data_IF_225201980258
#
_entry.id   IF_225201980258
#
_cell.length_a   1.000
_cell.length_b   1.000
_cell.length_c   1.000
_cell.angle_alpha   90.00
_cell.angle_beta   90.00
_cell.angle_gamma   90.00
#
_symmetry.space_group_name_H-M   'P 1'
#
loop_
_entity.id
_entity.type
_entity.pdbx_description
1 polymer ?
#
# COMPACT_ATOMS: atom_id res chain seq x y z
N UNK A 1 35.86 -45.98 -76.74
CA UNK A 1 36.17 -45.93 -75.47
C UNK A 1 36.82 -44.44 -74.70
N UNK A 2 35.84 -44.00 -74.09
CA UNK A 2 35.74 -42.99 -73.55
C UNK A 2 36.57 -42.83 -72.48
N UNK A 3 37.65 -41.76 -72.27
CA UNK A 3 38.55 -41.34 -71.09
C UNK A 3 37.67 -40.82 -70.36
N UNK A 4 37.58 -41.28 -68.78
CA UNK A 4 37.51 -40.95 -67.72
C UNK A 4 38.38 -40.11 -67.13
N UNK A 5 38.25 -38.88 -67.28
CA UNK A 5 39.19 -37.91 -66.15
C UNK A 5 38.79 -37.71 -64.88
N UNK A 6 40.11 -37.59 -64.13
CA UNK A 6 39.66 -38.15 -62.27
C UNK A 6 39.83 -36.41 -61.92
N UNK A 7 38.65 -35.92 -62.11
CA UNK A 7 38.52 -34.49 -61.24
C UNK A 7 39.23 -34.28 -59.46
N UNK A 8 40.24 -33.77 -59.39
CA UNK A 8 41.03 -33.89 -58.25
C UNK A 8 40.22 -32.37 -57.30
N UNK A 9 39.80 -32.44 -56.76
CA UNK A 9 39.06 -31.91 -55.88
C UNK A 9 40.03 -31.05 -54.74
N UNK A 10 40.63 -29.50 -55.30
CA UNK A 10 41.53 -28.86 -54.58
C UNK A 10 40.86 -28.42 -53.01
N UNK A 11 41.27 -28.18 -52.18
CA UNK A 11 41.07 -27.82 -50.97
C UNK A 11 40.60 -25.85 -50.98
N UNK A 12 40.03 -25.66 -51.08
CA UNK A 12 39.55 -24.57 -50.70
C UNK A 12 39.87 -23.65 -49.24
N UNK A 13 41.68 -23.16 -49.47
CA UNK A 13 41.89 -22.37 -48.14
C UNK A 13 41.11 -21.27 -47.62
N UNK A 14 40.72 -21.31 -46.35
CA UNK A 14 39.74 -20.44 -46.50
C UNK A 14 40.40 -19.41 -45.75
N UNK A 15 40.52 -18.33 -46.06
CA UNK A 15 40.84 -17.31 -45.82
C UNK A 15 40.74 -16.82 -43.62
N UNK A 16 40.95 -17.52 -42.93
CA UNK A 16 40.94 -17.30 -41.46
C UNK A 16 41.02 -15.48 -41.06
N UNK A 17 40.00 -15.61 -40.85
CA UNK A 17 39.60 -14.27 -40.57
C UNK A 17 40.33 -14.29 -39.00
N UNK A 18 41.28 -13.73 -39.05
CA UNK A 18 42.68 -13.53 -37.56
C UNK A 18 41.71 -12.41 -37.20
N UNK A 19 40.74 -12.30 -36.76
CA UNK A 19 40.18 -11.05 -35.36
C UNK A 19 41.21 -10.83 -34.51
N UNK A 20 41.60 -9.75 -34.83
CA UNK A 20 42.55 -8.83 -33.93
C UNK A 20 42.21 -9.08 -32.54
N UNK A 21 42.69 -9.77 -31.47
CA UNK A 21 42.58 -9.67 -30.30
C UNK A 21 43.06 -8.07 -29.52
N UNK A 22 42.60 -7.32 -30.03
CA UNK A 22 42.42 -5.87 -29.23
C UNK A 22 42.87 -6.31 -27.62
N UNK A 23 43.83 -5.83 -26.76
CA UNK A 23 43.75 -6.08 -25.60
C UNK A 23 43.16 -4.79 -25.34
N UNK A 24 41.89 -4.41 -24.14
CA UNK A 24 41.40 -3.50 -23.44
C UNK A 24 42.23 -2.36 -22.99
N UNK A 25 41.81 -1.14 -23.43
CA UNK A 25 42.75 -0.17 -23.09
C UNK A 25 42.26 0.17 -22.02
N UNK A 26 43.27 0.71 -20.92
CA UNK A 26 42.75 1.36 -19.62
C UNK A 26 42.01 2.60 -19.76
N UNK A 27 41.78 3.12 -20.92
CA UNK A 27 41.05 4.26 -21.05
C UNK A 27 39.66 3.39 -21.43
N UNK A 28 39.37 2.36 -21.85
CA UNK A 28 38.19 2.01 -22.44
C UNK A 28 37.80 0.95 -20.86
N UNK A 29 38.58 0.91 -19.71
CA UNK A 29 37.73 0.29 -19.00
C UNK A 29 37.34 2.06 -17.76
N UNK A 30 38.19 2.45 -17.39
CA UNK A 30 38.03 3.53 -16.92
C UNK A 30 36.49 4.27 -17.38
N UNK A 31 36.43 4.54 -18.79
CA UNK A 31 35.10 5.34 -18.89
C UNK A 31 33.84 4.42 -18.74
N UNK A 32 34.39 2.90 -19.03
CA UNK A 32 32.91 1.84 -18.77
C UNK A 32 32.36 2.11 -17.32
N UNK A 33 33.84 1.82 -16.49
CA UNK A 33 33.33 2.29 -15.02
C UNK A 33 32.87 3.31 -14.57
N UNK A 34 33.18 4.70 -14.86
CA UNK A 34 32.55 6.00 -14.74
C UNK A 34 30.84 5.69 -15.32
N UNK A 35 30.57 5.36 -16.79
CA UNK A 35 29.20 5.24 -17.30
C UNK A 35 28.41 4.25 -16.24
N UNK A 36 28.85 2.65 -15.58
CA UNK A 36 28.06 2.25 -14.69
C UNK A 36 28.12 2.72 -13.81
N UNK A 37 28.78 3.62 -13.10
CA UNK A 37 28.18 4.46 -11.89
C UNK A 37 27.53 5.20 -11.93
N UNK A 38 27.76 5.98 -12.64
CA UNK A 38 26.04 7.26 -13.10
C UNK A 38 25.19 6.37 -13.36
N UNK A 39 25.40 5.10 -14.45
CA UNK A 39 23.73 4.87 -14.65
C UNK A 39 23.31 3.64 -13.32
N UNK A 40 24.01 3.39 -12.45
CA UNK A 40 23.75 2.48 -11.04
C UNK A 40 23.53 3.78 -10.13
N UNK A 41 23.96 4.86 -10.22
CA UNK A 41 23.25 6.10 -9.15
C UNK A 41 21.90 6.06 -9.45
N UNK A 42 21.11 6.33 -10.97
CA UNK A 42 20.16 6.97 -11.58
C UNK A 42 19.20 5.51 -11.04
N UNK A 43 19.43 4.28 -11.05
CA UNK A 43 18.77 3.72 -10.09
C UNK A 43 18.16 3.44 -9.19
N UNK A 44 18.74 3.62 -8.56
CA UNK A 44 18.76 4.23 -6.74
C UNK A 44 17.53 5.07 -7.02
N UNK A 45 17.75 6.41 -7.28
CA UNK A 45 16.73 7.43 -7.57
C UNK A 45 15.46 6.64 -7.70
N UNK A 46 15.13 5.82 -9.03
CA UNK A 46 13.99 5.33 -9.62
C UNK A 46 13.32 4.42 -8.37
N UNK A 47 13.91 3.85 -7.74
CA UNK A 47 13.99 2.54 -6.95
C UNK A 47 13.08 3.31 -5.56
N UNK A 48 13.54 4.80 -5.24
CA UNK A 48 13.14 5.23 -4.18
C UNK A 48 11.82 5.99 -4.98
N UNK A 49 11.74 6.62 -5.47
CA UNK A 49 10.28 6.97 -6.11
C UNK A 49 9.47 5.91 -6.31
N UNK A 50 9.46 4.33 -6.93
CA UNK A 50 8.93 3.70 -6.80
C UNK A 50 8.42 2.75 -5.45
N UNK A 51 9.52 3.19 -4.21
CA UNK A 51 8.94 2.83 -2.90
C UNK A 51 7.92 3.62 -2.53
N UNK A 52 8.13 4.72 -2.50
CA UNK A 52 7.58 6.04 -2.18
C UNK A 52 5.81 6.16 -2.64
N UNK A 53 5.80 5.87 -4.43
CA UNK A 53 4.17 5.17 -4.90
C UNK A 53 3.82 4.83 -4.49
N UNK A 54 4.03 3.58 -4.23
CA UNK A 54 3.46 2.46 -3.70
C UNK A 54 3.10 2.20 -2.72
N UNK A 55 3.95 2.86 -1.26
CA UNK A 55 3.35 3.04 -0.21
C UNK A 55 2.22 4.32 -0.36
N UNK A 56 2.44 5.57 -0.85
CA UNK A 56 0.93 6.03 -1.13
C UNK A 56 0.13 5.68 -1.29
N UNK A 57 -0.09 4.83 -2.62
CA UNK A 57 -0.92 3.69 -3.15
C UNK A 57 -1.89 3.39 -2.15
N UNK A 58 -0.64 2.39 -1.14
CA UNK A 58 -0.77 1.23 -0.26
C UNK A 58 -2.24 2.23 0.44
N UNK A 59 -1.38 3.68 1.25
CA UNK A 59 -2.31 3.87 2.24
C UNK A 59 -3.78 4.73 1.57
N UNK A 60 -3.70 4.70 0.58
CA UNK A 60 -4.59 5.37 -0.29
C UNK A 60 -5.78 4.25 -0.07
N UNK A 61 -4.96 3.06 -0.36
CA UNK A 61 -6.23 1.95 -0.60
C UNK A 61 -6.40 1.37 0.77
N UNK A 62 -6.12 1.60 1.98
CA UNK A 62 -6.53 0.97 3.19
C UNK A 62 -7.31 2.26 4.02
N UNK A 63 -7.23 3.40 3.61
CA UNK A 63 -7.75 4.12 3.56
C UNK A 63 -9.58 4.14 2.91
N UNK A 64 -10.13 3.89 1.68
CA UNK A 64 -10.87 3.63 1.13
C UNK A 64 -10.93 2.18 1.49
N UNK A 65 -10.90 1.17 1.74
CA UNK A 65 -11.24 -0.43 2.67
C UNK A 65 -12.20 0.29 4.00
N UNK A 66 -10.96 1.33 4.88
CA UNK A 66 -11.94 1.94 6.08
C UNK A 66 -13.28 2.26 6.27
N UNK A 67 -13.12 3.52 4.75
CA UNK A 67 -14.57 4.18 4.55
C UNK A 67 -15.58 3.04 4.46
N UNK A 68 -15.16 2.39 3.57
CA UNK A 68 -16.36 1.16 3.33
C UNK A 68 -16.58 0.38 3.96
N UNK A 69 -15.73 0.12 5.06
CA UNK A 69 -15.79 -0.65 6.25
C UNK A 69 -17.02 0.17 7.38
N UNK A 70 -17.17 1.48 7.50
CA UNK A 70 -17.69 1.94 8.42
C UNK A 70 -18.86 2.20 7.75
N UNK A 71 -18.94 2.39 5.97
CA UNK A 71 -20.34 2.54 5.86
C UNK A 71 -21.00 1.17 5.38
N UNK A 72 -20.34 -0.50 5.87
CA UNK A 72 -20.89 -1.53 5.94
C UNK A 72 -21.66 -1.62 7.04
N UNK A 73 -20.59 -0.98 8.33
CA UNK A 73 -21.15 -0.84 9.82
C UNK A 73 -22.60 -0.38 9.75
N UNK A 74 -22.48 1.19 9.16
CA UNK A 74 -23.74 2.07 9.14
C UNK A 74 -25.10 1.56 8.31
N UNK A 75 -25.12 0.52 7.50
CA UNK A 75 -25.63 -0.38 6.46
C UNK A 75 -26.80 -1.20 7.26
N UNK A 76 -25.51 -1.87 7.94
CA UNK A 76 -25.99 -3.31 8.76
C UNK A 76 -27.02 -2.72 9.93
N UNK A 77 -26.69 -1.92 10.42
CA UNK A 77 -26.99 -1.36 11.65
C UNK A 77 -27.17 0.66 11.33
N UNK A 78 -28.54 0.72 10.92
CA UNK A 78 -29.04 2.31 10.69
C UNK A 78 -29.25 3.04 11.51
N UNK A 79 -29.89 2.24 12.57
CA UNK A 79 -30.57 2.48 13.74
C UNK A 79 -29.60 3.38 15.25
N UNK A 80 -28.52 2.47 14.93
CA UNK A 80 -27.26 2.46 16.46
C UNK A 80 -26.74 3.43 16.51
N UNK A 81 -26.75 4.79 15.44
CA UNK A 81 -26.26 6.05 15.82
C UNK A 81 -24.69 5.99 15.56
N UNK A 82 -24.27 5.96 14.57
CA UNK A 82 -22.79 5.83 14.25
C UNK A 82 -22.20 7.51 13.87
N UNK A 83 -22.76 8.18 14.37
CA UNK A 83 -22.53 9.47 14.34
C UNK A 83 -20.70 9.67 15.17
N UNK A 84 -19.74 10.23 14.50
CA UNK A 84 -18.81 10.84 15.56
C UNK A 84 -17.71 11.42 14.47
N UNK A 85 -17.13 12.75 15.34
CA UNK A 85 -16.18 13.68 14.40
C UNK A 85 -14.68 13.22 14.62
N UNK A 86 -13.89 13.80 13.36
CA UNK A 86 -12.95 14.09 13.64
C UNK A 86 -11.85 14.45 14.90
N UNK A 87 -11.05 13.77 15.57
CA UNK A 87 -10.71 14.43 17.07
C UNK A 87 -11.35 13.29 17.88
N UNK A 88 -12.39 13.10 17.89
CA UNK A 88 -13.21 12.09 18.78
C UNK A 88 -12.28 10.47 19.16
N UNK A 89 -11.84 10.83 20.26
CA UNK A 89 -11.52 9.57 20.83
C UNK A 89 -12.31 7.95 20.99
N UNK A 90 -11.60 7.02 20.61
CA UNK A 90 -12.77 5.81 20.94
C UNK A 90 -12.88 5.79 22.14
N UNK A 91 -13.90 5.52 22.72
CA UNK A 91 -14.44 5.41 23.69
C UNK A 91 -14.14 3.78 24.47
N UNK A 92 -13.95 3.34 25.90
CA UNK A 92 -13.81 2.65 26.21
C UNK A 92 -15.60 1.35 26.10
N UNK A 93 -15.23 0.55 25.13
CA UNK A 93 -16.49 -0.31 25.08
C UNK A 93 -15.71 -1.89 25.04
N UNK A 94 -17.29 -2.50 25.79
CA UNK A 94 -17.53 -3.98 25.85
C UNK A 94 -17.04 -4.85 24.42
N UNK A 95 -16.50 -5.98 24.18
CA UNK A 95 -16.40 -6.51 23.23
C UNK A 95 -18.20 -7.43 22.90
N UNK A 96 -18.43 -6.08 22.08
CA UNK A 96 -19.86 -7.10 21.33
C UNK A 96 -19.78 -8.48 20.52
N UNK A 97 -18.48 -9.12 20.57
CA UNK A 97 -18.07 -10.38 20.04
C UNK A 97 -18.74 -11.46 21.82
N UNK A 98 -18.37 -11.20 22.47
CA UNK A 98 -18.26 -11.98 23.59
C UNK A 98 -19.54 -11.43 24.54
N UNK A 99 -19.92 -10.61 24.23
CA UNK A 99 -21.37 -9.47 25.06
C UNK A 99 -22.38 -9.10 24.17
N UNK A 100 -24.00 -9.52 24.38
CA UNK A 100 -24.73 -9.03 23.83
C UNK A 100 -25.34 -7.73 23.55
N UNK A 101 -24.86 -6.97 22.74
CA UNK A 101 -25.08 -5.84 22.69
C UNK A 101 -26.18 -5.35 21.68
N UNK A 102 -27.10 -4.31 22.54
CA UNK A 102 -28.16 -3.41 21.65
C UNK A 102 -27.79 -2.94 20.49
N UNK A 103 -29.16 -2.35 19.55
CA UNK A 103 -28.11 -1.84 18.53
C UNK A 103 -27.08 -0.83 18.47
N UNK A 104 -27.73 0.36 19.74
CA UNK A 104 -26.63 1.87 20.07
C UNK A 104 -25.06 1.23 20.59
N UNK A 105 -25.47 0.20 21.66
CA UNK A 105 -24.13 -0.69 22.05
C UNK A 105 -23.44 -0.74 21.03
N UNK A 106 -23.85 -1.58 19.79
CA UNK A 106 -23.14 -1.90 18.86
C UNK A 106 -22.60 -1.14 18.17
N UNK A 107 -22.94 0.15 17.44
CA UNK A 107 -22.65 1.12 16.60
C UNK A 107 -21.14 1.62 17.76
N UNK A 108 -21.81 1.84 18.72
CA UNK A 108 -20.30 2.57 19.62
C UNK A 108 -19.41 1.05 19.95
N UNK A 109 -19.69 -0.12 19.91
CA UNK A 109 -18.24 -0.52 19.55
C UNK A 109 -17.72 -0.62 18.33
N UNK A 110 -18.29 -0.02 16.89
CA UNK A 110 -18.26 -0.52 15.76
C UNK A 110 -17.14 0.63 15.37
N UNK A 111 -17.57 2.08 15.89
CA UNK A 111 -16.96 3.80 16.27
C UNK A 111 -15.33 3.01 17.07
N UNK A 112 -15.52 2.49 17.97
CA UNK A 112 -14.48 1.92 18.79
C UNK A 112 -13.38 1.15 17.90
N UNK A 113 -14.09 0.41 17.32
CA UNK A 113 -12.73 -0.40 16.56
C UNK A 113 -11.99 0.34 15.07
N UNK A 114 -13.31 0.76 14.53
CA UNK A 114 -12.70 1.44 13.30
C UNK A 114 -11.76 2.47 13.79
N UNK A 115 -12.27 3.12 14.85
CA UNK A 115 -11.07 4.76 15.48
C UNK A 115 -9.78 4.08 15.92
N UNK A 116 -9.65 2.89 16.10
CA UNK A 116 -8.35 2.13 16.84
C UNK A 116 -7.89 1.75 15.37
N UNK A 117 -8.09 1.25 14.40
CA UNK A 117 -7.92 1.10 13.01
C UNK A 117 -7.49 2.11 12.49
N UNK A 118 -7.57 3.32 12.10
CA UNK A 118 -7.37 4.38 11.66
C UNK A 118 -6.01 4.95 11.58
N UNK A 119 -5.37 4.35 13.05
CA UNK A 119 -3.90 4.62 13.42
C UNK A 119 -3.87 5.57 14.66
N UNK A 120 -4.32 7.02 14.29
CA UNK A 120 -4.10 8.21 15.47
C UNK A 120 -4.55 7.89 16.59
N UNK A 121 -5.61 6.74 17.21
CA UNK A 121 -5.64 6.68 18.59
C UNK A 121 -4.76 5.10 18.76
N UNK A 122 -4.29 4.64 18.31
CA UNK A 122 -3.21 3.24 18.12
C UNK A 122 -2.70 2.87 19.40
N UNK A 123 -2.46 3.90 20.52
CA UNK A 123 -1.87 3.84 22.01
C UNK A 123 -3.03 4.07 22.50
N UNK A 124 -4.66 4.35 22.56
CA UNK A 124 -5.35 4.91 23.60
C UNK A 124 -5.64 3.83 24.66
N UNK A 125 -5.90 3.67 25.73
CA UNK A 125 -6.39 2.23 26.44
C UNK A 125 -7.75 1.62 26.04
N UNK A 126 -8.33 2.31 25.47
CA UNK A 126 -9.40 2.22 24.81
C UNK A 126 -9.03 0.88 23.45
N UNK A 127 -7.99 1.36 23.05
CA UNK A 127 -7.47 0.16 22.23
C UNK A 127 -6.48 -0.77 22.24
N UNK A 128 -6.18 -0.95 23.35
CA UNK A 128 -5.52 -1.91 24.07
C UNK A 128 -6.53 -2.45 24.72
N UNK A 129 -7.61 -2.46 25.25
CA UNK A 129 -9.04 -3.32 25.88
C UNK A 129 -8.96 -4.07 24.86
N UNK A 130 -9.53 -3.24 23.78
CA UNK A 130 -9.97 -4.14 22.55
C UNK A 130 -9.60 -4.87 21.79
N UNK A 131 -8.02 -4.37 21.79
CA UNK A 131 -6.83 -5.71 21.29
C UNK A 131 -6.39 -6.75 22.26
N UNK A 132 -6.32 -6.81 23.89
CA UNK A 132 -6.76 -8.07 24.71
C UNK A 132 -7.74 -8.71 24.88
N UNK A 133 -9.26 -7.99 24.50
CA UNK A 133 -10.32 -8.41 24.19
C UNK A 133 -10.34 -9.28 22.66
N UNK A 134 -9.49 -9.31 21.64
CA UNK A 134 -9.57 -10.17 20.86
C UNK A 134 -10.43 -8.97 19.40
N UNK A 135 -10.68 -8.30 19.31
CA UNK A 135 -11.46 -7.51 18.66
C UNK A 135 -10.57 -6.54 17.74
N UNK A 136 -9.49 -6.59 17.70
CA UNK A 136 -8.43 -5.94 17.05
C UNK A 136 -6.98 -7.01 16.70
N UNK A 137 -6.56 -6.91 15.77
CA UNK A 137 -4.84 -7.52 15.30
C UNK A 137 -4.19 -6.37 16.01
N UNK A 138 -3.17 -7.40 16.32
CA UNK A 138 -1.77 -6.82 17.06
C UNK A 138 -1.14 -5.48 16.22
N UNK A 139 -0.41 -4.21 16.99
CA UNK A 139 -0.22 -3.17 16.50
C UNK A 139 0.89 -3.56 15.53
N UNK A 140 1.18 -2.53 14.71
CA UNK A 140 2.43 -2.79 13.71
C UNK A 140 2.27 -3.14 12.48
N UNK A 141 1.13 -3.52 11.98
CA UNK A 141 0.63 -3.79 10.41
C UNK A 141 1.05 -2.63 9.52
N UNK A 142 1.85 -3.40 8.71
CA UNK A 142 2.55 -2.16 7.45
C UNK A 142 1.01 -1.60 6.49
N UNK A 143 1.45 -0.12 6.15
CA UNK A 143 -0.14 0.12 5.30
C UNK A 143 -0.96 0.93 6.20
N UNK A 144 -0.99 1.18 6.85
CA UNK A 144 -2.10 1.44 7.83
C UNK A 144 -1.92 2.96 8.16
N UNK A 145 -3.18 3.62 7.39
CA UNK A 145 -3.35 5.29 7.86
C UNK A 145 -2.81 5.85 9.12
N UNK A 146 -1.71 6.68 8.89
CA UNK A 146 -1.68 7.08 10.47
C UNK A 146 -2.18 8.81 10.22
N UNK A 147 -3.88 8.22 10.74
CA UNK A 147 -4.79 9.16 10.42
C UNK A 147 -5.67 9.00 11.46
N UNK A 148 -6.94 9.64 11.25
CA UNK A 148 -8.19 9.27 12.25
C UNK A 148 -9.30 9.66 11.19
N UNK A 149 -10.86 9.41 10.86
CA UNK A 149 -12.06 9.54 10.89
C UNK A 149 -12.87 10.37 11.25
N UNK A 150 -14.59 10.73 10.09
CA UNK A 150 -15.74 10.64 10.94
C UNK A 150 -16.72 10.45 10.44
N UNK A 151 -17.79 9.81 11.25
CA UNK A 151 -18.95 9.49 10.15
C UNK A 151 -20.01 10.24 10.85
N UNK A 152 -21.00 10.61 9.65
CA UNK A 152 -22.24 11.36 9.85
C UNK A 152 -23.47 10.98 9.39
N UNK A 153 -23.93 10.75 9.97
CA UNK A 153 -25.34 10.24 9.37
C UNK A 153 -26.85 11.36 9.56
N UNK A 154 -26.66 11.91 8.06
CA UNK A 154 -28.03 13.24 8.24
C UNK A 154 -29.18 12.70 8.25
N UNK A 155 -30.28 13.13 8.60
CA UNK A 155 -31.44 12.73 8.73
C UNK A 155 -32.32 12.47 7.62
N UNK A 156 -31.67 12.44 6.20
CA UNK A 156 -32.50 11.89 4.99
C UNK A 156 -31.80 10.43 5.26
N UNK A 157 -31.08 9.79 5.87
CA UNK A 157 -30.27 8.90 5.63
C UNK A 157 -29.16 8.49 4.83
N UNK A 158 -28.73 10.14 4.38
CA UNK A 158 -27.57 10.07 3.91
C UNK A 158 -26.18 9.68 4.71
N UNK A 159 -25.26 8.51 4.70
CA UNK A 159 -24.01 8.88 5.29
C UNK A 159 -22.74 9.32 5.14
N UNK A 160 -21.93 10.14 5.60
CA UNK A 160 -20.69 11.19 5.31
C UNK A 160 -19.60 9.93 6.02
N UNK A 161 -18.84 9.05 5.48
CA UNK A 161 -17.53 8.63 5.64
C UNK A 161 -16.91 10.08 5.55
N UNK A 162 -15.27 10.00 6.63
CA UNK A 162 -14.39 10.51 6.01
C UNK A 162 -13.09 9.85 6.74
N UNK A 163 -12.00 9.77 6.03
CA UNK A 163 -10.73 9.25 6.27
C UNK A 163 -9.92 10.27 6.34
N UNK A 164 -9.17 10.57 7.17
CA UNK A 164 -7.81 11.82 6.77
C UNK A 164 -6.80 10.62 6.93
N UNK A 165 -5.16 10.89 6.55
CA UNK A 165 -4.22 9.76 7.24
C UNK A 165 -3.29 11.00 6.59
N UNK A 166 -2.09 11.00 7.02
CA UNK A 166 -0.70 11.40 7.08
C UNK A 166 0.11 10.84 5.41
N UNK A 167 0.27 11.82 4.86
CA UNK A 167 1.08 11.44 3.50
C UNK A 167 2.75 12.15 3.89
N UNK A 168 3.62 11.47 4.59
CA UNK A 168 4.82 12.14 5.43
C UNK A 168 4.36 13.20 5.91
N UNK A 169 5.17 14.08 6.47
CA UNK A 169 5.53 15.24 7.62
C UNK A 169 4.64 15.88 7.43
N UNK A 170 4.42 16.29 6.14
CA UNK A 170 3.75 18.07 6.31
C UNK A 170 2.43 17.73 5.42
N UNK A 171 2.16 16.87 4.70
CA UNK A 171 0.93 16.49 3.86
C UNK A 171 0.05 15.78 4.08
N UNK A 172 -1.60 16.12 5.05
CA UNK A 172 -2.94 15.65 5.23
C UNK A 172 -3.40 15.31 4.01
N UNK A 173 -3.99 14.10 4.03
CA UNK A 173 -4.66 13.20 2.62
C UNK A 173 -5.94 13.17 3.42
N UNK A 174 -7.19 13.48 2.49
CA UNK A 174 -8.56 13.25 2.84
C UNK A 174 -9.18 12.46 1.68
N UNK A 175 -10.07 11.04 2.11
CA UNK A 175 -11.10 10.89 1.07
C UNK A 175 -12.48 10.87 2.46
N UNK A 176 -13.46 11.48 1.55
CA UNK A 176 -14.80 11.43 1.79
C UNK A 176 -15.37 10.82 0.94
N UNK A 177 -16.16 9.74 1.65
CA UNK A 177 -16.87 9.05 0.99
C UNK A 177 -18.75 8.91 0.73
N UNK A 178 -19.29 9.40 0.52
CA UNK A 178 -21.36 9.30 0.94
C UNK A 178 -21.90 8.77 0.31
N UNK A 179 -22.72 8.33 0.86
CA UNK A 179 -23.81 7.06 0.07
C UNK A 179 -25.28 7.51 1.08
N UNK A 180 -26.42 6.89 -0.25
CA UNK A 180 -27.75 6.81 1.18
C UNK A 180 -27.45 5.42 1.61
N UNK A 181 -28.45 5.10 2.11
CA UNK A 181 -28.62 3.65 3.04
C UNK A 181 -30.21 3.98 3.13
#
# INVERSE_FOLDING_TARGET
>A
MKTTGKSECRPRRHAGWRAAQGGLSLMEVLTATVVLAVGASGLGVLQAGALRDSREALQRTEAIVLAADMLERVRANPGGGHAVGLGDAPGARLSCVFVECDPTALAAFDIATWKCRLGAWTRAPACDALRAGGALLPEGQAGRPEGDGAGAVDADGRVRVTVTWRAGVKLRRELVVASHI
#
